data_IF_545274105576
#
_entry.id   IF_545274105576
#
_cell.length_a   1.000
_cell.length_b   1.000
_cell.length_c   1.000
_cell.angle_alpha   90.00
_cell.angle_beta   90.00
_cell.angle_gamma   90.00
#
_symmetry.space_group_name_H-M   'P 1'
#
loop_
_entity.id
_entity.type
_entity.pdbx_description
1 polymer ?
#
# COMPACT_ATOMS: atom_id res chain seq x y z
N UNK A 1 -1.71 12.32 11.69
CA UNK A 1 -0.14 13.23 11.18
C UNK A 1 -0.65 13.34 9.58
N UNK A 2 -0.61 14.27 8.69
CA UNK A 2 -0.56 14.83 7.25
C UNK A 2 0.16 13.68 6.23
N UNK A 3 0.19 12.95 5.50
CA UNK A 3 1.03 11.98 4.99
C UNK A 3 1.16 12.84 3.43
N UNK A 4 2.95 13.41 3.71
CA UNK A 4 2.89 14.02 2.17
C UNK A 4 3.85 13.32 1.12
N UNK A 5 4.47 12.61 1.08
CA UNK A 5 5.47 11.30 0.36
C UNK A 5 4.97 10.19 0.51
N UNK A 6 4.97 9.63 -1.00
CA UNK A 6 4.68 8.23 -1.06
C UNK A 6 6.01 7.68 -1.48
N UNK A 7 6.77 7.18 -1.18
CA UNK A 7 8.04 6.56 -1.85
C UNK A 7 7.84 4.73 -2.00
N UNK A 8 8.07 4.48 -3.54
CA UNK A 8 8.65 3.40 -4.00
C UNK A 8 9.79 2.54 -3.72
N UNK A 9 9.69 1.71 -3.47
CA UNK A 9 10.40 1.11 -3.30
C UNK A 9 10.38 -0.74 -4.01
N UNK A 10 11.59 -1.35 -3.89
CA UNK A 10 11.67 -3.71 -3.89
C UNK A 10 12.10 -3.74 -2.47
N UNK A 11 12.36 -4.87 -1.96
CA UNK A 11 12.77 -5.09 -0.94
C UNK A 11 13.84 -5.85 -0.91
N UNK A 12 14.61 -6.14 -2.42
CA UNK A 12 15.78 -6.75 -2.67
C UNK A 12 15.74 -8.30 -1.63
N UNK A 13 14.46 -8.86 -2.54
CA UNK A 13 14.07 -10.30 -1.66
C UNK A 13 13.35 -11.32 -2.65
N UNK A 14 13.28 -12.65 -2.41
CA UNK A 14 12.23 -13.15 -2.94
C UNK A 14 10.89 -12.47 -2.60
N UNK A 15 9.75 -13.42 -3.68
CA UNK A 15 8.46 -12.94 -3.89
C UNK A 15 7.77 -13.23 -2.77
N UNK A 16 8.23 -13.42 -1.69
CA UNK A 16 7.29 -13.68 -0.87
C UNK A 16 7.55 -13.07 0.89
N UNK A 17 8.51 -11.93 0.68
CA UNK A 17 8.85 -10.91 1.84
C UNK A 17 7.79 -10.44 2.51
N UNK A 18 7.56 -10.95 3.59
CA UNK A 18 6.26 -10.21 4.70
C UNK A 18 6.90 -9.69 5.91
N UNK A 19 8.13 -9.12 5.88
CA UNK A 19 8.84 -9.16 7.02
C UNK A 19 8.61 -7.33 7.91
N UNK A 20 8.02 -7.12 8.97
CA UNK A 20 7.28 -6.19 9.17
C UNK A 20 8.72 -5.34 9.92
N UNK A 21 8.58 -3.81 9.79
CA UNK A 21 9.55 -3.09 10.17
C UNK A 21 10.36 -2.13 9.26
N UNK A 22 9.96 -2.55 8.27
CA UNK A 22 10.51 -1.21 7.31
C UNK A 22 9.36 -0.37 6.12
N UNK A 23 8.44 -1.33 5.57
CA UNK A 23 7.58 -0.55 4.71
C UNK A 23 6.23 -0.69 5.41
N UNK A 24 5.50 -0.02 4.70
CA UNK A 24 3.87 0.05 5.03
C UNK A 24 3.16 -1.05 4.81
N UNK A 25 3.26 -1.32 3.37
CA UNK A 25 2.39 -2.15 2.22
C UNK A 25 4.13 -3.03 1.42
N UNK A 26 3.69 -4.21 1.61
CA UNK A 26 4.34 -4.87 0.94
C UNK A 26 3.70 -5.93 -0.52
N UNK A 27 3.72 -5.46 -1.67
CA UNK A 27 3.19 -6.63 -2.61
C UNK A 27 3.88 -7.76 -3.30
N UNK A 28 3.27 -8.98 -2.77
CA UNK A 28 4.23 -10.09 -3.01
C UNK A 28 3.98 -10.90 -4.77
N UNK A 29 4.39 -11.66 -5.01
CA UNK A 29 5.24 -12.03 -6.89
C UNK A 29 3.80 -11.84 -7.09
N UNK A 30 2.78 -12.79 -6.58
CA UNK A 30 1.17 -12.76 -7.21
C UNK A 30 0.49 -11.94 -7.40
N UNK A 31 0.82 -10.45 -6.58
CA UNK A 31 -0.02 -9.81 -6.23
C UNK A 31 -0.74 -9.62 -4.94
N UNK A 32 -0.70 -10.15 -4.35
CA UNK A 32 -1.32 -10.05 -3.13
C UNK A 32 -0.89 -8.99 -2.51
N UNK A 33 -1.09 -8.13 -0.96
CA UNK A 33 -0.80 -6.92 -0.61
C UNK A 33 -0.80 -7.58 0.96
N UNK A 34 0.33 -6.78 1.78
CA UNK A 34 0.78 -7.50 3.12
C UNK A 34 0.91 -6.23 3.36
N UNK A 35 -0.32 -5.77 4.81
CA UNK A 35 0.05 -4.60 5.36
C UNK A 35 0.59 -4.34 6.48
N UNK A 36 1.99 -4.37 6.50
CA UNK A 36 2.87 -4.19 7.53
C UNK A 36 3.34 -3.43 8.74
N UNK A 37 2.49 -2.18 8.27
CA UNK A 37 2.39 -0.64 9.24
C UNK A 37 1.00 0.08 8.56
N UNK A 38 0.71 0.47 9.67
CA UNK A 38 -0.47 1.28 9.46
C UNK A 38 0.02 3.17 9.25
N UNK A 39 -0.53 3.59 7.98
CA UNK A 39 -0.43 4.48 7.35
C UNK A 39 0.15 6.05 8.31
N UNK A 40 -0.51 5.62 9.32
CA UNK A 40 -0.63 7.00 10.25
C UNK A 40 0.69 6.88 11.44
N UNK A 41 1.43 5.71 11.82
CA UNK A 41 3.04 4.80 11.78
C UNK A 41 3.87 5.32 11.38
N UNK A 42 5.46 6.17 11.29
CA UNK A 42 6.07 5.86 10.81
C UNK A 42 6.72 5.15 10.76
N UNK A 43 7.85 4.44 9.77
CA UNK A 43 8.45 3.76 9.18
C UNK A 43 9.95 3.90 9.04
N UNK A 44 10.94 3.25 8.34
CA UNK A 44 12.19 3.29 8.30
C UNK A 44 12.26 3.07 6.94
N UNK A 45 11.62 3.18 5.70
CA UNK A 45 12.20 2.53 4.60
C UNK A 45 12.60 3.47 3.79
N UNK A 46 12.95 5.18 3.60
CA UNK A 46 13.51 6.55 2.99
C UNK A 46 14.71 6.63 3.85
N UNK A 47 16.09 6.86 3.93
CA UNK A 47 17.25 7.74 4.82
C UNK A 47 16.78 8.99 4.77
N UNK A 48 16.63 9.21 5.90
CA UNK A 48 16.61 10.79 6.10
C UNK A 48 15.12 11.39 5.76
N UNK A 49 13.99 10.39 5.35
CA UNK A 49 12.45 10.74 4.08
C UNK A 49 11.45 10.21 4.78
N UNK A 50 11.35 9.86 6.13
CA UNK A 50 10.45 8.83 6.86
C UNK A 50 9.34 9.37 7.55
N UNK A 51 9.57 11.15 7.66
CA UNK A 51 8.54 11.67 8.42
C UNK A 51 7.34 12.14 7.30
N UNK A 52 5.90 12.02 7.70
CA UNK A 52 4.99 12.10 6.69
C UNK A 52 5.18 11.42 5.50
N UNK A 53 5.48 10.21 5.58
CA UNK A 53 6.14 9.40 4.46
C UNK A 53 5.54 7.54 4.64
N UNK A 54 4.91 7.30 3.18
CA UNK A 54 4.67 6.01 3.15
C UNK A 54 5.34 5.46 2.67
N UNK A 55 5.91 3.90 2.62
CA UNK A 55 6.67 3.18 1.98
C UNK A 55 6.29 2.25 1.30
N UNK A 56 5.64 1.81 0.29
CA UNK A 56 5.07 0.75 -0.53
C UNK A 56 6.48 0.11 -1.68
N UNK A 57 6.04 -1.47 -1.15
CA UNK A 57 7.58 -2.11 -1.34
C UNK A 57 6.97 -3.26 -3.02
N UNK A 58 7.69 -3.30 -3.62
CA UNK A 58 7.24 -4.92 -4.33
C UNK A 58 8.42 -6.17 -3.72
N UNK A 59 7.81 -7.28 -3.29
CA UNK A 59 8.26 -7.82 -2.56
C UNK A 59 9.38 -8.84 -4.14
N UNK A 60 10.34 -7.97 -4.40
CA UNK A 60 11.66 -9.20 -5.37
C UNK A 60 12.72 -7.83 -5.31
N UNK A 61 13.32 -8.49 -6.46
CA UNK A 61 14.77 -7.94 -6.71
C UNK A 61 15.76 -8.71 -5.70
N UNK A 62 15.52 -9.76 -5.31
CA UNK A 62 16.55 -10.67 -4.87
C UNK A 62 17.78 -11.43 -5.61
N UNK A 63 18.63 -12.20 -5.57
CA UNK A 63 19.60 -12.85 -5.95
C UNK A 63 19.84 -11.91 -6.93
N UNK A 64 20.56 -12.74 -8.52
CA UNK A 64 21.05 -12.06 -9.70
C UNK A 64 20.12 -10.85 -9.98
N UNK A 65 19.81 -9.55 -10.03
CA UNK A 65 19.13 -8.28 -10.61
C UNK A 65 18.70 -8.89 -11.54
N UNK A 66 17.43 -8.63 -11.92
CA UNK A 66 16.50 -9.16 -13.52
C UNK A 66 15.73 -10.41 -14.03
N UNK A 67 16.94 -11.33 -13.09
CA UNK A 67 17.58 -12.51 -13.59
C UNK A 67 16.28 -13.80 -12.23
N UNK A 68 16.75 -13.96 -11.42
CA UNK A 68 16.14 -14.78 -10.19
C UNK A 68 14.70 -13.59 -10.08
N UNK A 69 14.48 -12.61 -9.28
CA UNK A 69 13.11 -12.20 -9.08
C UNK A 69 12.63 -10.73 -9.33
N UNK A 70 13.14 -10.63 -11.05
CA UNK A 70 12.39 -9.59 -11.14
C UNK A 70 11.33 -8.65 -10.99
N UNK A 71 10.79 -7.62 -10.92
CA UNK A 71 9.64 -7.07 -10.51
C UNK A 71 7.97 -7.69 -11.58
N UNK A 72 7.25 -8.44 -11.04
CA UNK A 72 6.20 -9.06 -11.68
C UNK A 72 5.31 -8.01 -12.25
N UNK A 73 4.85 -8.24 -13.41
CA UNK A 73 3.85 -7.37 -14.07
C UNK A 73 2.69 -6.89 -12.84
N UNK A 74 2.21 -7.95 -12.45
CA UNK A 74 0.68 -7.84 -11.03
C UNK A 74 1.42 -6.98 -10.22
N UNK A 75 2.90 -7.59 -9.51
CA UNK A 75 3.21 -7.01 -8.16
C UNK A 75 3.12 -4.82 -8.20
N UNK A 76 3.46 -4.53 -9.77
CA UNK A 76 4.30 -3.34 -10.08
C UNK A 76 2.57 -2.37 -10.59
N UNK A 77 1.80 -3.11 -10.88
CA UNK A 77 0.35 -2.77 -10.90
C UNK A 77 -0.15 -2.21 -9.49
N UNK A 78 -0.31 -3.51 -8.59
CA UNK A 78 -0.87 -3.55 -7.42
C UNK A 78 -0.48 -2.27 -6.53
N UNK A 79 0.66 -2.25 -6.71
CA UNK A 79 1.86 -1.21 -6.02
C UNK A 79 1.18 -0.19 -6.36
N UNK A 80 1.33 0.41 -7.70
CA UNK A 80 0.85 1.56 -8.46
C UNK A 80 -0.70 1.84 -7.81
N UNK A 81 -1.99 0.65 -7.83
CA UNK A 81 -2.65 0.92 -7.45
C UNK A 81 -3.06 1.29 -5.96
N UNK A 82 -2.35 0.45 -4.97
CA UNK A 82 -1.98 1.12 -3.83
C UNK A 82 -1.98 2.67 -3.53
N UNK A 83 -0.66 3.17 -4.24
CA UNK A 83 -0.67 4.24 -4.31
C UNK A 83 -1.08 4.97 -5.10
N UNK A 84 -2.24 4.73 -5.59
CA UNK A 84 -2.90 5.57 -6.20
C UNK A 84 -4.74 5.80 -5.09
N UNK A 85 -4.47 4.67 -4.52
CA UNK A 85 -5.98 4.86 -3.20
C UNK A 85 -5.34 5.35 -2.56
N UNK A 86 -4.24 5.47 -1.95
CA UNK A 86 -3.86 6.23 -0.86
C UNK A 86 -3.53 7.36 -1.32
N UNK A 87 -3.52 8.11 -2.86
CA UNK A 87 -3.63 9.57 -3.05
C UNK A 87 -4.81 10.07 -2.99
N UNK A 88 -6.01 9.19 -3.34
CA UNK A 88 -6.99 10.04 -3.43
C UNK A 88 -7.96 9.92 -1.72
N UNK A 89 -7.27 9.08 -0.80
CA UNK A 89 -7.96 8.94 0.67
C UNK A 89 -7.26 10.70 0.87
N UNK A 90 -6.22 11.07 0.60
CA UNK A 90 -5.31 12.01 0.61
C UNK A 90 -6.06 13.43 0.02
N UNK A 91 -7.04 13.32 -0.77
CA UNK A 91 -7.42 14.07 -1.09
C UNK A 91 -6.38 14.57 -2.70
N UNK A 92 -5.58 13.62 -2.98
CA UNK A 92 -4.61 14.06 -4.29
C UNK A 92 -5.46 14.18 -5.30
N UNK A 93 -4.87 14.59 -6.13
CA UNK A 93 -5.34 14.97 -7.66
C UNK A 93 -4.54 14.23 -8.55
N UNK A 94 -4.95 13.41 -9.61
CA UNK A 94 -3.84 12.68 -10.46
C UNK A 94 -2.61 14.36 -11.05
N UNK A 95 -3.39 15.67 -11.31
CA UNK A 95 -2.28 16.65 -11.76
C UNK A 95 -1.06 16.67 -10.41
N UNK A 96 -1.23 16.22 -9.24
CA UNK A 96 -0.29 15.91 -7.89
C UNK A 96 0.53 15.06 -8.30
N UNK A 97 0.20 14.47 -9.17
CA UNK A 97 1.64 13.61 -9.35
C UNK A 97 2.22 13.55 -10.40
N UNK A 98 3.17 14.75 -10.18
CA UNK A 98 3.75 14.89 -11.41
C UNK A 98 5.36 14.34 -11.68
N UNK A 99 5.39 14.53 -13.06
CA UNK A 99 6.48 13.98 -13.15
C UNK A 99 8.16 15.14 -12.52
N UNK A 100 9.74 13.98 -12.15
CA UNK A 100 10.29 15.04 -12.09
C UNK A 100 11.16 16.24 -13.34
N UNK A 101 11.11 17.35 -13.00
CA UNK A 101 12.06 18.31 -13.81
C UNK A 101 13.37 17.77 -13.87
N UNK A 102 13.65 18.08 -15.29
CA UNK A 102 15.19 18.06 -14.87
C UNK A 102 16.09 19.12 -14.44
N UNK A 103 15.37 20.04 -14.10
CA UNK A 103 16.02 21.40 -12.97
C UNK A 103 15.48 21.13 -11.70
N UNK A 104 15.05 20.39 -11.23
CA UNK A 104 14.46 19.73 -10.06
C UNK A 104 13.78 20.85 -8.91
N UNK A 105 12.59 21.18 -9.45
CA UNK A 105 11.80 22.47 -8.31
C UNK A 105 10.52 21.85 -8.31
N UNK A 106 10.08 20.67 -8.67
CA UNK A 106 9.00 19.85 -8.18
C UNK A 106 8.75 19.59 -7.31
N UNK A 107 7.87 19.77 -5.83
CA UNK A 107 6.98 19.40 -5.17
C UNK A 107 6.20 18.04 -5.85
N UNK A 108 7.23 16.92 -5.53
CA UNK A 108 6.54 15.46 -5.98
C UNK A 108 5.94 15.00 -4.92
N UNK A 109 4.98 14.34 -5.15
CA UNK A 109 4.38 13.60 -3.86
C UNK A 109 4.55 12.12 -3.80
N UNK A 110 5.35 11.57 -5.19
CA UNK A 110 5.83 10.14 -5.24
C UNK A 110 6.92 9.72 -5.91
N UNK A 111 8.13 9.45 -5.25
CA UNK A 111 9.49 9.11 -5.59
C UNK A 111 10.00 7.81 -5.76
N UNK A 112 10.27 7.05 -6.65
CA UNK A 112 11.15 5.96 -5.95
C UNK A 112 12.00 5.61 -5.43
N UNK A 113 12.49 5.18 -4.64
CA UNK A 113 14.15 5.08 -3.68
C UNK A 113 15.53 5.75 -4.32
N UNK A 114 15.38 5.04 -5.98
CA UNK A 114 16.44 5.52 -6.99
C UNK A 114 16.21 6.97 -6.84
N UNK A 115 15.14 8.01 -7.38
CA UNK A 115 15.17 9.48 -7.16
C UNK A 115 15.00 9.78 -6.03
N UNK A 116 14.53 9.66 -4.80
CA UNK A 116 14.91 10.09 -3.42
C UNK A 116 16.26 10.13 -3.28
N UNK A 117 16.87 8.93 -3.21
CA UNK A 117 18.82 8.59 -3.08
C UNK A 117 19.27 9.42 -3.77
N UNK A 118 18.91 10.21 -5.04
CA UNK A 118 19.69 10.97 -5.97
C UNK A 118 19.03 12.93 -5.66
N UNK A 119 18.17 12.41 -4.70
CA UNK A 119 18.01 14.16 -4.35
C UNK A 119 17.02 14.88 -5.63
N UNK A 120 16.44 14.16 -6.20
CA UNK A 120 16.14 14.52 -7.46
C UNK A 120 14.83 15.45 -7.04
N UNK A 121 13.68 15.16 -6.54
CA UNK A 121 13.06 16.48 -5.28
C UNK A 121 13.43 18.07 -4.80
N UNK A 122 15.51 18.41 -5.19
CA UNK A 122 15.58 19.56 -4.80
C UNK A 122 16.13 19.70 -5.97
N UNK A 123 16.11 21.44 -6.01
CA UNK A 123 17.08 22.60 -7.58
C UNK A 123 18.38 21.65 -7.78
N UNK A 124 18.33 21.27 -8.90
CA UNK A 124 19.34 20.78 -9.65
C UNK A 124 20.84 21.46 -9.49
N UNK A 125 20.92 23.10 -9.37
CA UNK A 125 22.16 23.79 -8.77
C UNK A 125 22.75 23.11 -7.36
N UNK A 126 21.48 22.84 -6.31
CA UNK A 126 22.05 22.60 -5.02
C UNK A 126 22.34 20.79 -5.22
N UNK A 127 22.00 19.96 -5.71
CA UNK A 127 22.41 18.44 -5.90
C UNK A 127 23.75 18.70 -6.45
N UNK A 128 24.18 19.65 -7.64
CA UNK A 128 25.29 19.52 -8.03
C UNK A 128 26.53 20.36 -7.40
N UNK A 129 26.47 20.86 -6.52
CA UNK A 129 26.88 21.33 -5.18
C UNK A 129 27.27 19.97 -3.97
N UNK A 130 26.60 19.32 -4.08
CA UNK A 130 26.68 17.61 -3.17
C UNK A 130 27.15 16.98 -3.85
N UNK A 131 27.25 16.97 -4.86
CA UNK A 131 28.14 15.45 -5.50
C UNK A 131 29.70 14.98 -4.71
N UNK A 132 29.69 14.02 -4.04
CA UNK A 132 30.63 13.41 -3.70
C UNK A 132 30.88 13.83 -2.35
N UNK A 133 30.17 14.85 -1.89
CA UNK A 133 30.23 15.21 -0.37
C UNK A 133 29.93 14.24 0.58
N UNK A 134 30.37 14.11 2.22
CA UNK A 134 29.50 13.85 3.09
C UNK A 134 28.19 14.01 3.62
N UNK A 135 26.93 13.49 4.07
CA UNK A 135 26.26 13.84 5.03
C UNK A 135 26.20 15.03 5.56
N UNK A 136 27.00 15.80 5.89
CA UNK A 136 26.79 16.56 6.77
C UNK A 136 27.37 17.59 5.99
N UNK A 137 27.74 17.84 5.23
CA UNK A 137 28.40 18.53 4.06
C UNK A 137 26.98 19.08 2.95
N UNK A 138 26.19 17.47 2.92
CA UNK A 138 24.94 17.68 1.76
C UNK A 138 23.91 18.53 2.90
N UNK A 139 23.64 18.24 4.04
CA UNK A 139 22.66 18.76 4.95
C UNK A 139 23.33 20.60 5.46
N UNK A 140 24.00 20.84 5.11
CA UNK A 140 24.71 22.43 5.12
C UNK A 140 24.49 22.89 3.98
N UNK A 141 24.64 22.14 2.66
CA UNK A 141 23.87 22.59 1.26
C UNK A 141 22.39 22.89 1.30
N UNK A 142 21.49 22.16 2.20
CA UNK A 142 20.41 22.23 1.99
C UNK A 142 20.01 21.19 1.85
N UNK A 143 20.49 19.97 1.44
CA UNK A 143 20.11 18.57 1.19
C UNK A 143 19.67 17.53 2.26
N UNK A 144 18.70 16.69 2.73
CA UNK A 144 18.67 15.50 3.50
C UNK A 144 19.69 14.49 4.01
N UNK A 145 20.58 14.62 2.53
CA UNK A 145 21.73 13.76 2.80
C UNK A 145 22.62 13.31 1.23
N UNK A 146 23.62 12.89 1.42
CA UNK A 146 24.49 12.56 0.08
C UNK A 146 24.00 12.10 -0.68
N UNK A 147 24.44 12.03 -2.28
CA UNK A 147 23.63 11.25 -3.24
C UNK A 147 23.98 9.74 -3.10
N UNK A 148 23.27 9.42 -2.65
CA UNK A 148 23.36 7.72 -2.65
C UNK A 148 22.53 6.26 -3.91
N UNK A 149 21.88 7.70 -4.85
CA UNK A 149 21.23 7.60 -5.98
C UNK A 149 21.83 6.53 -7.03
N UNK A 150 21.24 5.61 -7.95
CA UNK A 150 22.22 5.95 -9.50
C UNK A 150 23.59 6.49 -9.39
N UNK A 151 24.44 5.70 -10.83
CA UNK A 151 25.85 6.67 -10.79
C UNK A 151 25.84 7.64 -11.83
N UNK A 152 24.48 6.62 -12.73
CA UNK A 152 24.42 8.28 -14.31
C UNK A 152 22.61 8.37 -14.23
N UNK A 153 22.27 9.12 -14.73
CA UNK A 153 20.85 9.67 -15.26
C UNK A 153 21.31 10.12 -16.82
N UNK A 154 20.37 9.48 -17.64
CA UNK A 154 20.00 9.84 -19.16
C UNK A 154 19.84 11.50 -19.67
N UNK A 155 19.11 12.25 -18.64
CA UNK A 155 18.65 13.49 -18.73
C UNK A 155 19.89 14.45 -18.27
N UNK A 156 21.06 13.68 -17.70
CA UNK A 156 22.39 14.73 -17.23
C UNK A 156 21.79 14.89 -15.74
N UNK A 157 21.16 14.15 -14.91
CA UNK A 157 21.12 14.44 -13.44
C UNK A 157 22.16 14.11 -13.16
N UNK A 158 22.75 14.30 -12.19
CA UNK A 158 23.91 13.81 -10.86
C UNK A 158 23.87 12.79 -10.59
N UNK A 159 24.87 11.65 -10.71
CA UNK A 159 24.97 10.47 -9.97
C UNK A 159 25.46 10.39 -8.75
N UNK A 160 25.24 8.77 -8.70
CA UNK A 160 25.23 8.88 -6.86
C UNK A 160 26.21 7.74 -6.72
N UNK A 161 26.15 7.17 -5.29
CA UNK A 161 27.13 5.76 -4.86
C UNK A 161 26.60 4.76 -5.46
N UNK A 162 24.99 4.53 -6.05
CA UNK A 162 24.65 3.11 -6.47
C UNK A 162 24.04 2.19 -5.13
N UNK A 163 23.81 3.19 -4.08
CA UNK A 163 23.48 2.56 -2.46
C UNK A 163 22.09 1.97 -2.82
N UNK A 164 20.93 2.79 -3.48
CA UNK A 164 20.14 2.35 -3.70
C UNK A 164 19.48 2.88 -5.08
N UNK A 165 18.52 1.69 -6.16
CA UNK A 165 18.24 1.66 -7.23
C UNK A 165 16.74 1.61 -7.62
N UNK A 166 16.16 1.51 -6.65
CA UNK A 166 14.80 0.58 -6.55
C UNK A 166 14.04 1.70 -7.48
N UNK A 167 13.34 0.80 -8.55
CA UNK A 167 12.59 1.53 -9.64
C UNK A 167 13.65 2.75 -10.12
N UNK A 168 14.63 2.69 -10.57
CA UNK A 168 15.42 3.46 -11.63
C UNK A 168 14.78 3.01 -12.78
N UNK A 169 14.72 2.21 -13.24
CA UNK A 169 13.57 1.33 -14.22
C UNK A 169 12.76 0.09 -13.42
N UNK A 170 11.90 0.17 -14.35
CA UNK A 170 10.82 -0.87 -14.31
C UNK A 170 11.26 -2.70 -14.63
N UNK A 171 11.69 -2.12 -16.02
CA UNK A 171 12.15 -3.79 -16.24
C UNK A 171 13.39 -3.97 -16.73
N UNK A 172 13.79 -4.81 -17.34
CA UNK A 172 15.73 -4.64 -17.53
C UNK A 172 15.67 -3.98 -19.15
N UNK A 173 14.94 -3.94 -19.42
CA UNK A 173 14.73 -3.56 -21.44
C UNK A 173 14.30 -2.15 -21.16
N UNK A 174 13.96 -2.06 -20.19
CA UNK A 174 13.65 -0.25 -19.97
C UNK A 174 14.21 0.79 -20.24
N UNK A 175 14.41 2.31 -20.50
CA UNK A 175 15.43 3.31 -20.57
C UNK A 175 16.15 3.30 -19.27
N UNK A 176 17.18 3.67 -18.76
CA UNK A 176 17.84 3.63 -17.39
C UNK A 176 17.42 5.38 -16.67
N UNK A 177 16.31 5.19 -15.84
CA UNK A 177 16.39 6.19 -15.36
C UNK A 177 14.77 6.55 -15.56
N UNK A 178 14.05 5.67 -16.22
CA UNK A 178 12.51 6.05 -16.58
C UNK A 178 11.64 5.48 -15.58
N UNK A 179 12.31 4.59 -14.15
CA UNK A 179 11.59 3.89 -13.58
C UNK A 179 10.27 4.93 -13.29
N UNK A 180 10.48 5.93 -12.42
CA UNK A 180 9.45 6.91 -11.94
C UNK A 180 8.97 7.48 -12.79
N UNK A 181 9.13 7.95 -13.98
CA UNK A 181 7.67 8.58 -15.04
C UNK A 181 6.87 7.28 -15.10
N UNK A 182 7.31 5.81 -15.72
CA UNK A 182 6.26 4.91 -15.77
C UNK A 182 5.57 4.40 -14.79
N UNK A 183 5.91 4.86 -13.34
CA UNK A 183 4.65 4.37 -12.04
C UNK A 183 4.18 5.54 -11.88
N UNK A 184 4.91 6.86 -11.87
CA UNK A 184 3.79 7.39 -11.99
C UNK A 184 2.40 7.83 -12.78
N UNK A 185 2.68 7.47 -13.69
CA UNK A 185 1.71 7.70 -14.92
C UNK A 185 0.73 6.67 -15.07
N UNK A 186 1.14 5.12 -14.43
CA UNK A 186 0.13 4.29 -13.94
C UNK A 186 -0.38 4.68 -12.47
N UNK A 187 0.35 5.58 -12.10
CA UNK A 187 -0.65 6.14 -10.52
C UNK A 187 -2.31 6.77 -10.90
N UNK A 188 -1.84 7.52 -11.97
CA UNK A 188 -1.80 8.63 -12.89
C UNK A 188 -3.51 7.92 -13.27
N UNK A 189 -3.17 6.84 -14.35
CA UNK A 189 -4.12 5.79 -14.96
C UNK A 189 -5.23 5.28 -13.57
N UNK A 190 -4.59 4.84 -12.58
CA UNK A 190 -5.47 3.81 -11.84
C UNK A 190 -6.33 5.40 -11.18
N UNK A 191 -5.92 6.12 -10.63
CA UNK A 191 -6.73 7.52 -10.21
C UNK A 191 -7.64 7.58 -11.38
N UNK A 192 -7.61 7.66 -12.20
CA UNK A 192 -7.98 8.29 -13.24
C UNK A 192 -9.67 7.55 -13.53
N UNK A 193 -9.24 5.99 -13.26
CA UNK A 193 -10.39 4.96 -13.36
C UNK A 193 -11.22 4.77 -12.74
N UNK A 194 -11.22 5.49 -11.06
CA UNK A 194 -11.96 5.60 -10.30
C UNK A 194 -12.98 6.42 -10.60
N UNK A 195 -14.22 5.32 -10.95
CA UNK A 195 -15.31 5.79 -11.36
C UNK A 195 -16.40 6.63 -10.48
N UNK A 196 -16.83 7.85 -10.69
CA UNK A 196 -18.04 8.22 -10.20
C UNK A 196 -17.68 9.30 -9.05
N UNK A 197 -18.29 10.36 -8.75
CA UNK A 197 -18.70 11.16 -7.39
C UNK A 197 -19.15 10.23 -6.33
N UNK A 198 -20.03 9.31 -6.68
CA UNK A 198 -20.81 8.71 -5.99
C UNK A 198 -20.15 6.95 -6.15
N UNK A 199 -20.00 6.40 -4.91
CA UNK A 199 -19.89 4.71 -5.35
C UNK A 199 -20.78 3.87 -5.73
N UNK A 200 -21.04 3.02 -6.37
CA UNK A 200 -21.95 2.33 -6.89
C UNK A 200 -22.63 1.56 -5.71
N UNK A 201 -23.82 1.53 -5.51
CA UNK A 201 -24.36 0.89 -4.40
C UNK A 201 -24.30 -0.46 -4.44
N UNK A 202 -24.24 -1.45 -5.53
CA UNK A 202 -23.58 -2.82 -5.58
C UNK A 202 -22.86 -2.67 -6.42
N UNK A 203 -22.39 -3.99 -6.46
CA UNK A 203 -21.36 -4.16 -7.49
C UNK A 203 -20.92 -6.06 -7.81
N UNK A 204 -21.87 -6.30 -7.87
CA UNK A 204 -22.36 -8.18 -7.85
C UNK A 204 -23.78 -8.53 -7.73
N UNK A 205 -23.72 -9.75 -8.21
CA UNK A 205 -25.04 -10.46 -7.92
C UNK A 205 -24.79 -10.85 -6.44
N UNK A 206 -26.35 -11.10 -5.96
CA UNK A 206 -26.26 -11.45 -4.43
C UNK A 206 -25.63 -13.22 -4.41
N UNK A 207 -25.33 -13.06 -3.15
CA UNK A 207 -24.86 -14.58 -2.41
C UNK A 207 -25.33 -14.60 -1.44
N UNK A 208 -25.60 -15.64 -0.86
CA UNK A 208 -26.05 -15.47 1.36
C UNK A 208 -25.11 -16.24 1.50
N UNK A 209 -24.93 -15.41 2.59
CA UNK A 209 -24.19 -16.21 3.43
C UNK A 209 -24.74 -16.81 5.10
N UNK A 210 -24.16 -18.53 5.30
CA UNK A 210 -24.51 -18.91 5.97
C UNK A 210 -23.60 -19.29 6.95
N UNK A 211 -23.73 -19.07 8.00
CA UNK A 211 -22.96 -19.95 9.62
C UNK A 211 -24.07 -20.90 10.03
N UNK A 212 -23.40 -22.05 10.37
CA UNK A 212 -23.99 -23.39 10.85
C UNK A 212 -25.16 -23.67 10.35
N UNK A 213 -25.44 -23.48 8.82
CA UNK A 213 -26.92 -23.36 8.57
C UNK A 213 -28.46 -22.62 8.57
N UNK A 214 -27.47 -21.43 9.20
CA UNK A 214 -28.35 -19.87 9.00
C UNK A 214 -28.02 -19.08 8.26
N UNK A 215 -28.71 -18.40 7.48
CA UNK A 215 -28.44 -16.90 6.88
C UNK A 215 -27.75 -16.05 7.64
N UNK A 216 -26.94 -15.34 7.10
CA UNK A 216 -26.38 -14.51 8.10
C UNK A 216 -26.18 -12.86 7.74
N UNK A 217 -26.19 -13.09 6.32
CA UNK A 217 -25.85 -12.00 5.50
C UNK A 217 -26.20 -12.09 4.00
N UNK A 218 -26.11 -11.09 3.14
CA UNK A 218 -26.43 -11.32 1.51
C UNK A 218 -24.89 -10.77 1.24
N UNK A 219 -24.42 -11.29 0.63
CA UNK A 219 -23.12 -10.46 0.01
C UNK A 219 -23.05 -10.33 -1.75
N UNK A 220 -22.06 -9.26 -1.99
CA UNK A 220 -22.03 -9.59 -3.59
C UNK A 220 -21.09 -10.14 -4.15
N UNK A 221 -21.95 -11.09 -4.88
CA UNK A 221 -20.39 -11.87 -5.54
C UNK A 221 -20.24 -11.58 -7.28
N UNK A 222 -18.73 -10.72 -7.30
CA UNK A 222 -18.25 -10.59 -8.80
C UNK A 222 -18.43 -11.42 -9.96
N UNK A 223 -17.80 -10.92 -11.03
CA UNK A 223 -17.50 -11.90 -12.04
C UNK A 223 -16.18 -12.62 -12.02
N UNK A 224 -15.54 -12.33 -11.07
CA UNK A 224 -14.04 -12.98 -10.28
C UNK A 224 -14.19 -13.63 -9.43
N UNK A 225 -15.27 -13.99 -8.90
CA UNK A 225 -15.78 -15.31 -8.05
C UNK A 225 -15.55 -14.47 -6.06
N UNK A 226 -14.66 -13.22 -6.42
CA UNK A 226 -14.73 -12.33 -5.16
C UNK A 226 -16.22 -12.17 -4.52
N UNK A 227 -16.50 -12.25 -3.35
CA UNK A 227 -17.57 -12.05 -2.80
C UNK A 227 -16.75 -10.74 -1.47
N UNK A 228 -17.44 -9.61 -1.80
CA UNK A 228 -17.58 -8.67 -0.86
C UNK A 228 -19.10 -8.76 0.40
N UNK A 229 -18.77 -8.89 1.21
CA UNK A 229 -19.47 -8.97 2.87
C UNK A 229 -19.59 -7.95 3.11
N UNK A 230 -20.65 -6.72 3.90
CA UNK A 230 -20.74 -5.91 5.08
C UNK A 230 -19.87 -6.36 6.55
N UNK A 231 -19.10 -5.64 6.76
CA UNK A 231 -18.27 -6.46 7.66
C UNK A 231 -19.22 -6.95 8.97
N UNK A 232 -20.20 -5.31 9.49
CA UNK A 232 -20.72 -5.64 10.68
C UNK A 232 -21.43 -7.12 10.81
N UNK A 233 -22.12 -7.57 9.52
CA UNK A 233 -23.63 -8.88 9.20
C UNK A 233 -22.26 -9.79 9.68
N UNK A 234 -20.76 -9.76 8.90
CA UNK A 234 -20.19 -11.23 8.84
C UNK A 234 -19.57 -11.06 10.74
N UNK A 235 -19.29 -10.07 11.41
CA UNK A 235 -18.19 -10.03 12.66
C UNK A 235 -19.33 -10.65 13.33
N UNK A 236 -20.49 -9.69 13.48
CA UNK A 236 -21.44 -9.87 15.18
C UNK A 236 -21.50 -11.50 15.30
N UNK A 237 -21.98 -12.42 13.81
CA UNK A 237 -22.05 -13.64 15.02
C UNK A 237 -21.13 -14.47 15.42
N UNK A 238 -19.94 -13.80 15.41
CA UNK A 238 -18.64 -14.34 15.93
C UNK A 238 -18.07 -14.08 17.12
N UNK A 239 -19.57 -12.86 17.92
CA UNK A 239 -19.18 -12.04 19.04
C UNK A 239 -17.67 -11.79 19.02
N UNK A 240 -17.40 -10.57 18.42
CA UNK A 240 -16.34 -9.80 17.78
C UNK A 240 -17.48 -8.05 17.67
N UNK A 241 -16.79 -7.63 18.29
CA UNK A 241 -17.67 -6.15 18.73
C UNK A 241 -16.89 -5.30 17.91
N UNK A 242 -17.77 -4.29 17.70
CA UNK A 242 -17.49 -3.00 17.01
C UNK A 242 -16.68 -2.35 18.15
N UNK A 243 -15.35 -1.66 17.73
CA UNK A 243 -14.61 -0.86 18.57
C UNK A 243 -15.15 1.05 18.35
N UNK A 244 -13.96 1.44 17.29
CA UNK A 244 -13.84 2.76 16.93
C UNK A 244 -14.21 2.75 14.77
N UNK A 245 -14.68 3.32 14.40
CA UNK A 245 -14.54 3.66 13.44
C UNK A 245 -13.71 5.58 13.22
N UNK A 246 -12.75 5.46 12.49
CA UNK A 246 -12.41 6.62 11.76
C UNK A 246 -11.85 7.14 10.76
N UNK A 247 -12.72 8.32 9.66
CA UNK A 247 -12.77 8.26 8.32
C UNK A 247 -11.87 9.26 8.32
N UNK A 248 -12.07 9.92 6.88
CA UNK A 248 -11.48 11.02 6.32
C UNK A 248 -9.73 10.45 5.75
N UNK A 249 -8.98 11.21 5.88
CA UNK A 249 -7.66 10.72 5.04
C UNK A 249 -6.91 9.03 5.23
N UNK A 250 -7.31 9.21 6.67
CA UNK A 250 -6.73 7.51 6.99
C UNK A 250 -7.48 6.83 7.86
N UNK A 251 -8.81 6.55 6.56
CA UNK A 251 -9.96 5.82 7.46
C UNK A 251 -9.89 4.52 8.13
N UNK A 252 -10.20 3.66 9.51
CA UNK A 252 -10.11 2.68 9.45
C UNK A 252 -11.00 2.15 10.23
N UNK A 253 -11.78 0.81 10.96
CA UNK A 253 -12.61 0.02 11.40
C UNK A 253 -11.86 -0.57 12.59
N UNK A 254 -12.00 -0.62 13.97
CA UNK A 254 -11.36 -1.06 14.89
C UNK A 254 -12.30 -2.67 15.47
N UNK A 255 -11.91 -3.10 15.47
CA UNK A 255 -12.44 -4.26 16.03
C UNK A 255 -12.42 -5.14 17.31
N UNK A 256 -13.00 -5.57 18.29
CA UNK A 256 -12.76 -5.71 19.34
C UNK A 256 -13.00 -7.60 19.75
N UNK A 257 -12.18 -8.16 19.74
CA UNK A 257 -12.11 -9.31 20.25
C UNK A 257 -11.45 -10.26 21.08
N UNK A 258 -11.41 -11.07 22.00
CA UNK A 258 -10.13 -11.98 22.65
C UNK A 258 -10.25 -13.12 22.30
N UNK A 259 -11.38 -13.38 21.16
CA UNK A 259 -11.38 -14.92 20.89
C UNK A 259 -10.66 -15.34 19.72
N UNK A 260 -9.96 -14.16 18.95
CA UNK A 260 -9.40 -13.90 17.56
C UNK A 260 -8.14 -13.66 17.83
N UNK A 261 -7.32 -14.48 16.92
CA UNK A 261 -5.90 -13.09 16.83
C UNK A 261 -5.28 -13.16 15.20
N UNK A 262 -5.36 -12.17 15.02
CA UNK A 262 -5.51 -12.02 13.17
C UNK A 262 -4.35 -12.93 12.95
N UNK A 263 -3.77 -13.25 12.01
CA UNK A 263 -2.73 -14.08 11.47
C UNK A 263 -1.73 -12.87 10.42
N UNK A 264 -2.46 -11.78 10.43
CA UNK A 264 -1.79 -10.80 9.05
C UNK A 264 -0.97 -11.06 7.61
N UNK A 265 -2.00 -12.34 7.19
CA UNK A 265 -1.60 -12.43 5.88
C UNK A 265 -1.54 -11.83 4.88
N UNK A 266 -1.01 -12.23 3.33
CA UNK A 266 -1.70 -10.92 2.22
C UNK A 266 -2.71 -11.51 1.87
N UNK A 267 -3.96 -10.46 1.84
CA UNK A 267 -4.21 -9.55 1.17
C UNK A 267 -5.22 -10.24 -0.39
N UNK A 268 -5.94 -10.38 -0.83
CA UNK A 268 -6.31 -10.28 -2.12
C UNK A 268 -6.07 -8.68 -2.62
N UNK A 269 -6.18 -8.18 -3.89
CA UNK A 269 -6.29 -6.79 -4.16
C UNK A 269 -7.97 -6.39 -4.01
N UNK A 270 -8.03 -5.29 -3.35
CA UNK A 270 -9.31 -4.56 -3.87
C UNK A 270 -9.87 -4.40 -5.05
N UNK A 271 -11.19 -4.62 -5.05
CA UNK A 271 -11.83 -3.96 -5.91
C UNK A 271 -11.48 -2.69 -6.46
N UNK A 272 -11.12 -1.86 -7.45
CA UNK A 272 -10.82 -0.81 -7.94
C UNK A 272 -12.63 -0.01 -7.92
N UNK A 273 -12.10 1.38 -7.61
CA UNK A 273 -13.25 2.85 -8.01
C UNK A 273 -14.01 2.74 -6.75
N UNK A 274 -13.86 2.25 -5.25
CA UNK A 274 -14.34 3.07 -3.99
C UNK A 274 -13.04 3.08 -3.13
N UNK A 275 -13.45 4.01 -2.06
CA UNK A 275 -12.60 4.34 -1.06
C UNK A 275 -12.38 2.68 -0.41
N UNK A 276 -10.84 2.66 0.30
CA UNK A 276 -10.45 1.64 0.43
C UNK A 276 -10.40 2.20 2.34
N UNK A 277 -10.70 1.23 3.23
CA UNK A 277 -10.60 1.48 4.77
C UNK A 277 -9.62 0.21 5.28
N UNK A 278 -8.95 0.68 5.97
CA UNK A 278 -8.06 -0.17 7.03
C UNK A 278 -8.87 -1.12 8.16
N UNK A 279 -8.66 -2.02 8.58
CA UNK A 279 -9.70 -3.02 9.38
C UNK A 279 -8.45 -3.32 10.48
N UNK A 280 -8.80 -3.36 11.67
CA UNK A 280 -8.00 -3.67 12.83
C UNK A 280 -8.87 -4.43 13.54
N UNK A 281 -8.23 -5.84 14.25
CA UNK A 281 -8.68 -6.40 15.60
C UNK A 281 -7.66 -5.66 16.75
N UNK A 282 -8.47 -5.20 17.75
CA UNK A 282 -7.57 -4.83 19.02
C UNK A 282 -6.49 -3.66 19.03
N UNK A 283 -6.85 -2.76 17.87
CA UNK A 283 -5.56 -1.63 17.15
C UNK A 283 -5.36 -1.48 19.01
N UNK A 284 -4.28 -1.28 18.83
CA UNK A 284 -3.12 -0.84 20.39
C UNK A 284 -3.14 0.79 20.62
N UNK A 285 -3.75 1.04 21.58
CA UNK A 285 -3.52 2.45 21.93
C UNK A 285 -3.18 2.62 23.40
N UNK A 286 -2.81 3.63 24.00
CA UNK A 286 -2.39 4.60 25.06
C UNK A 286 -3.91 4.54 25.78
N UNK A 287 -3.27 5.26 26.68
CA UNK A 287 -4.62 5.70 28.21
C UNK A 287 -5.36 7.17 27.21
N UNK A 288 -4.85 8.00 26.43
CA UNK A 288 -5.04 8.83 25.75
C UNK A 288 -6.13 8.69 24.53
N UNK A 289 -6.05 7.47 24.39
CA UNK A 289 -6.25 6.84 22.65
C UNK A 289 -5.48 7.26 21.91
N UNK A 290 -4.19 7.28 22.07
CA UNK A 290 -3.09 7.32 20.96
C UNK A 290 -2.19 6.23 20.59
N UNK A 291 -2.40 5.88 18.90
CA UNK A 291 -1.90 5.09 18.88
C UNK A 291 -0.51 4.10 19.12
N UNK A 292 -0.08 3.28 19.86
CA UNK A 292 1.33 2.93 20.21
C UNK A 292 1.43 1.45 18.97
N UNK A 293 2.75 2.04 18.26
CA UNK A 293 3.52 1.20 17.77
C UNK A 293 4.90 1.69 17.42
N UNK A 294 5.71 0.65 16.82
CA UNK A 294 7.30 1.34 16.91
C UNK A 294 7.09 0.05 15.35
N UNK A 295 8.93 0.41 15.04
CA UNK A 295 9.17 -0.29 14.24
C UNK A 295 9.57 -1.77 14.59
N UNK A 296 9.64 -2.22 15.77
CA UNK A 296 9.71 -3.73 16.21
C UNK A 296 8.42 -4.47 16.48
N UNK A 297 7.38 -3.73 16.57
CA UNK A 297 5.93 -3.98 17.33
C UNK A 297 4.78 -2.65 16.28
N UNK A 298 4.90 -2.66 14.98
CA UNK A 298 4.30 -1.89 14.05
C UNK A 298 2.86 -2.32 14.75
N UNK A 299 1.82 -1.55 14.34
CA UNK A 299 0.11 -1.29 14.21
C UNK A 299 0.00 -1.38 12.89
N UNK A 300 -0.95 -3.28 12.84
CA UNK A 300 -0.68 -3.63 11.80
C UNK A 300 -2.27 -3.99 11.20
N UNK A 301 -3.05 -3.21 10.55
CA UNK A 301 -4.35 -3.98 10.29
C UNK A 301 -4.48 -5.09 9.79
N UNK A 302 -5.16 -6.14 9.66
CA UNK A 302 -5.06 -7.43 9.56
C UNK A 302 -5.88 -7.34 8.06
N UNK A 303 -6.62 -7.54 7.87
CA UNK A 303 -7.04 -6.77 6.16
C UNK A 303 -7.31 -5.25 6.04
N UNK A 304 -7.74 -5.56 4.42
CA UNK A 304 -8.01 -3.99 3.74
C UNK A 304 -10.48 -4.10 3.63
N UNK A 305 -10.55 -3.09 3.75
CA UNK A 305 -11.91 -3.11 3.00
C UNK A 305 -11.91 -1.80 1.74
N UNK A 306 -13.53 -2.08 1.09
CA UNK A 306 -14.34 -0.97 0.68
C UNK A 306 -15.25 -0.38 1.35
N UNK A 307 -15.51 1.06 1.09
CA UNK A 307 -16.27 1.77 1.15
C UNK A 307 -17.64 1.86 0.01
N UNK A 308 -18.62 1.28 0.46
CA UNK A 308 -19.96 1.55 -0.23
C UNK A 308 -21.37 1.83 0.35
N UNK A 309 -21.46 3.41 0.41
CA UNK A 309 -22.18 3.86 1.07
C UNK A 309 -22.58 4.33 2.51
N UNK A 310 -20.85 4.35 2.18
CA UNK A 310 -20.27 4.61 3.65
C UNK A 310 -20.44 3.14 4.61
N UNK A 311 -20.93 2.04 4.20
CA UNK A 311 -20.63 0.98 4.81
C UNK A 311 -19.29 0.31 4.51
N UNK A 312 -18.66 -0.54 5.46
CA UNK A 312 -17.30 -1.00 4.93
C UNK A 312 -18.06 -2.36 4.64
N UNK A 313 -17.17 -2.90 3.65
CA UNK A 313 -17.37 -4.32 3.00
C UNK A 313 -16.28 -4.53 2.70
N UNK A 314 -16.26 -6.30 2.65
CA UNK A 314 -14.61 -7.06 3.18
C UNK A 314 -14.82 -8.17 1.89
N UNK A 315 -13.66 -8.55 1.64
CA UNK A 315 -13.43 -9.76 1.04
C UNK A 315 -13.68 -11.11 2.08
N UNK A 316 -14.65 -11.84 1.77
CA UNK A 316 -14.84 -12.77 3.06
C UNK A 316 -14.47 -13.82 3.35
N UNK A 317 -13.51 -14.14 1.80
CA UNK A 317 -12.16 -15.25 1.89
C UNK A 317 -11.02 -14.56 2.80
N UNK A 318 -10.70 -13.51 2.34
CA UNK A 318 -9.53 -12.71 3.41
C UNK A 318 -10.06 -12.96 4.78
N UNK A 319 -11.40 -12.21 4.97
CA UNK A 319 -11.71 -11.98 6.70
C UNK A 319 -11.67 -13.97 7.39
N UNK A 320 -12.44 -14.51 6.61
CA UNK A 320 -12.61 -16.11 6.60
C UNK A 320 -10.62 -16.55 7.30
N UNK A 321 -10.17 -16.42 6.34
CA UNK A 321 -8.64 -16.71 6.23
C UNK A 321 -7.63 -16.32 7.53
N UNK A 322 -7.95 -15.06 7.80
CA UNK A 322 -7.34 -14.42 8.71
C UNK A 322 -8.14 -14.56 9.80
N UNK A 323 -8.87 -14.86 10.12
CA UNK A 323 -9.74 -15.61 11.51
C UNK A 323 -9.60 -16.58 11.62
N UNK A 324 -8.85 -17.76 10.70
CA UNK A 324 -9.48 -18.89 10.91
C UNK A 324 -11.09 -19.58 10.67
N UNK A 325 -11.58 -18.84 10.32
CA UNK A 325 -12.98 -19.29 10.03
C UNK A 325 -13.10 -20.05 8.82
N UNK A 326 -13.79 -21.18 8.75
CA UNK A 326 -13.60 -22.24 7.37
C UNK A 326 -14.39 -21.39 6.26
N UNK A 327 -14.56 -21.75 5.08
CA UNK A 327 -15.73 -20.87 4.17
C UNK A 327 -15.27 -22.42 2.93
N UNK A 328 -16.81 -22.67 2.99
CA UNK A 328 -17.31 -23.48 1.75
C UNK A 328 -17.74 -22.94 0.67
N UNK A 329 -17.57 -22.30 -0.53
CA UNK A 329 -18.92 -21.82 -1.29
C UNK A 329 -19.79 -23.32 -2.25
N UNK A 330 -20.69 -22.99 -2.55
CA UNK A 330 -21.91 -23.59 -3.47
C UNK A 330 -21.64 -23.01 -4.65
N UNK A 331 -21.09 -24.12 -5.60
CA UNK A 331 -21.55 -23.63 -7.16
C UNK A 331 -22.98 -23.48 -7.83
N UNK A 332 -23.57 -24.91 -7.05
CA UNK A 332 -24.96 -24.76 -7.45
C UNK A 332 -26.09 -23.72 -7.37
N UNK A 333 -25.74 -22.60 -6.04
CA UNK A 333 -26.65 -21.37 -5.90
C UNK A 333 -25.36 -20.68 -5.59
N UNK A 334 -25.34 -19.49 -5.64
CA UNK A 334 -24.60 -18.17 -5.20
C UNK A 334 -24.79 -18.21 -3.18
N UNK A 335 -23.98 -19.26 -3.06
CA UNK A 335 -24.11 -19.32 -1.13
C UNK A 335 -22.94 -19.78 -1.04
N UNK A 336 -22.32 -19.14 0.24
CA UNK A 336 -20.67 -19.32 1.00
C UNK A 336 -21.46 -19.83 2.51
N UNK A 337 -21.24 -20.56 2.76
CA UNK A 337 -20.81 -21.72 4.17
C UNK A 337 -20.26 -21.42 5.07
N UNK A 338 -19.98 -20.93 6.00
CA UNK A 338 -19.05 -20.79 7.24
C UNK A 338 -19.13 -21.72 8.15
N UNK A 339 -18.49 -21.92 8.76
CA UNK A 339 -18.33 -22.62 10.08
C UNK A 339 -16.62 -22.33 10.63
N UNK A 340 -16.69 -21.90 11.95
CA UNK A 340 -15.88 -21.45 13.01
C UNK A 340 -14.62 -22.24 13.16
#
# INVERSE_FOLDING_TARGET
MAIDKIYLHWSATSYNFTKAGSYHTVVQGDGRIVKLTSYDQQSAHTFRRNSNAVGIACACMGGDPWNDFPPTKIQVENMCREAADLANRLGWEPDDIRDLSTTGNSVNRILTHAEAGANRDFPKSVVDRGIGVTDDEAIRLGLPHANYGPSRWLDGWSGGTVDRWDFFKVKSTDLDGSGGNTLRQMIRDFMKATPSSKPPTEIGRDCAIFLNGVQIATGSLLSDDRCYVKLRDLFSPFDIKFGEFQGGENPFVNLLSDKFRPKFLADTPLISGFPTVDIFLNRPIDSDGIPVGDARTPIQPFMGGILISNLTHVLIADFCSELGISLKFDASVPAIHLTP
#
